data_IF_326912407636
#
_entry.id   IF_326912407636
#
_cell.length_a   1.000
_cell.length_b   1.000
_cell.length_c   1.000
_cell.angle_alpha   90.00
_cell.angle_beta   90.00
_cell.angle_gamma   90.00
#
_symmetry.space_group_name_H-M   'P 1'
#
loop_
_entity.id
_entity.type
_entity.pdbx_description
1 polymer ?
#
# COMPACT_ATOMS: atom_id res chain seq x y z
N UNK A 1 -14.24 16.70 -31.79
CA UNK A 1 -14.90 15.53 -31.37
C UNK A 1 -14.51 15.37 -29.41
N UNK A 2 -15.98 14.91 -29.19
CA UNK A 2 -15.58 14.80 -27.69
C UNK A 2 -14.83 13.51 -27.29
N UNK A 3 -13.74 13.52 -26.57
CA UNK A 3 -13.00 12.75 -26.03
C UNK A 3 -14.04 11.60 -25.46
N UNK A 4 -14.11 10.60 -25.78
CA UNK A 4 -15.31 9.63 -25.40
C UNK A 4 -14.67 8.44 -23.97
N UNK A 5 -13.30 9.13 -23.62
CA UNK A 5 -12.88 8.76 -22.65
C UNK A 5 -11.97 9.88 -21.83
N UNK A 6 -11.68 9.13 -20.53
CA UNK A 6 -10.82 10.07 -19.42
C UNK A 6 -9.55 9.69 -20.01
N UNK A 7 -8.57 10.77 -20.09
CA UNK A 7 -6.92 10.00 -20.08
C UNK A 7 -6.18 10.62 -19.14
N UNK A 8 -6.48 11.23 -18.48
CA UNK A 8 -6.56 11.73 -16.61
C UNK A 8 -6.87 10.79 -15.60
N UNK A 9 -5.94 9.72 -14.74
CA UNK A 9 -5.80 8.66 -14.16
C UNK A 9 -6.55 9.50 -12.86
N UNK A 10 -6.26 11.00 -12.37
CA UNK A 10 -7.09 11.48 -11.82
C UNK A 10 -8.94 11.88 -11.96
N UNK A 11 -9.10 12.24 -13.00
CA UNK A 11 -10.42 12.30 -13.39
C UNK A 11 -11.18 10.97 -12.94
N UNK A 12 -10.39 9.57 -13.72
CA UNK A 12 -10.92 8.62 -13.44
C UNK A 12 -11.51 8.38 -11.96
N UNK A 13 -10.36 8.77 -11.30
CA UNK A 13 -10.45 8.04 -9.59
C UNK A 13 -11.36 9.14 -8.83
N UNK A 14 -11.97 10.62 -9.48
CA UNK A 14 -12.76 11.37 -9.51
C UNK A 14 -14.92 10.35 -9.48
N UNK A 15 -14.50 10.06 -10.93
CA UNK A 15 -15.41 9.54 -11.25
C UNK A 15 -15.78 8.20 -10.55
N UNK A 16 -14.53 7.61 -10.23
CA UNK A 16 -15.17 6.19 -9.31
C UNK A 16 -15.73 6.47 -7.96
N UNK A 17 -14.74 7.87 -7.42
CA UNK A 17 -15.83 8.17 -6.29
C UNK A 17 -17.18 8.58 -6.13
N UNK A 18 -17.36 9.44 -7.04
CA UNK A 18 -18.83 9.80 -7.20
C UNK A 18 -19.36 8.76 -7.81
N UNK A 19 -19.27 7.84 -7.95
CA UNK A 19 -20.55 6.44 -8.27
C UNK A 19 -20.56 5.61 -6.86
N UNK A 20 -19.03 5.94 -5.80
CA UNK A 20 -19.35 5.31 -4.80
C UNK A 20 -20.16 5.99 -3.91
N UNK A 21 -20.17 7.42 -3.74
CA UNK A 21 -20.81 8.08 -3.20
C UNK A 21 -22.49 7.91 -3.59
N UNK A 22 -22.78 7.80 -4.79
CA UNK A 22 -24.08 7.45 -5.25
C UNK A 22 -24.90 5.99 -4.81
N UNK A 23 -23.41 4.74 -4.61
CA UNK A 23 -24.14 3.88 -4.23
C UNK A 23 -24.14 4.30 -2.21
N UNK A 24 -23.64 4.90 -2.11
CA UNK A 24 -23.78 4.83 -0.32
C UNK A 24 -24.85 6.51 -0.26
N UNK A 25 -25.43 7.14 -1.01
CA UNK A 25 -26.31 7.79 -0.56
C UNK A 25 -26.00 9.44 -0.05
N UNK A 26 -24.46 9.46 0.40
CA UNK A 26 -23.72 10.70 0.57
C UNK A 26 -24.01 12.11 0.17
N UNK A 27 -24.67 11.95 -0.89
CA UNK A 27 -24.87 13.19 -1.03
C UNK A 27 -26.76 14.05 -0.47
N UNK A 28 -27.41 12.79 -0.22
CA UNK A 28 -28.57 13.30 0.26
C UNK A 28 -28.33 13.76 1.91
N UNK A 29 -28.28 15.08 2.35
CA UNK A 29 -28.70 15.26 3.89
C UNK A 29 -29.90 15.38 4.54
N UNK A 30 -30.84 15.38 3.39
CA UNK A 30 -32.39 15.12 4.09
C UNK A 30 -33.22 14.00 2.90
N UNK A 31 -33.88 12.62 3.50
CA UNK A 31 -34.36 11.66 2.98
C UNK A 31 -35.55 12.46 2.09
N UNK A 32 -35.93 12.58 0.91
CA UNK A 32 -37.10 13.01 0.09
C UNK A 32 -38.53 12.35 0.92
N UNK A 33 -39.24 13.39 0.98
CA UNK A 33 -40.77 13.00 1.08
C UNK A 33 -40.95 12.31 -0.33
N UNK A 34 -41.39 10.87 0.14
CA UNK A 34 -42.28 10.43 -1.09
C UNK A 34 -43.81 10.45 -0.39
N UNK A 35 -44.36 11.29 -1.58
CA UNK A 35 -45.48 11.30 -1.37
C UNK A 35 -46.83 9.73 -2.00
N UNK A 36 -46.99 9.10 -1.02
CA UNK A 36 -46.97 7.62 -1.12
C UNK A 36 -48.51 7.83 -2.45
N UNK A 37 -49.14 8.50 -2.22
CA UNK A 37 -50.07 8.88 -3.16
C UNK A 37 -50.02 8.95 -5.09
N UNK A 38 -48.95 9.38 -5.15
CA UNK A 38 -48.38 9.69 -6.64
C UNK A 38 -47.21 9.38 -7.26
N UNK A 39 -46.94 8.36 -6.74
CA UNK A 39 -45.53 7.46 -7.29
C UNK A 39 -44.70 8.27 -8.30
N UNK A 40 -44.79 9.60 -7.67
CA UNK A 40 -43.81 11.04 -8.35
C UNK A 40 -42.75 11.30 -7.46
N UNK A 41 -41.52 11.52 -7.72
CA UNK A 41 -40.59 12.08 -6.95
C UNK A 41 -40.77 13.60 -7.14
N UNK A 42 -41.12 14.44 -5.97
CA UNK A 42 -40.54 15.84 -6.06
C UNK A 42 -39.65 16.20 -6.40
N UNK A 43 -39.24 17.00 -6.51
CA UNK A 43 -37.83 18.08 -7.32
C UNK A 43 -37.65 18.72 -6.31
N UNK A 44 -35.76 19.20 -5.76
CA UNK A 44 -35.95 19.67 -4.45
C UNK A 44 -36.14 21.53 -5.02
N UNK A 45 -36.03 22.26 -4.03
CA UNK A 45 -36.52 23.99 -4.57
C UNK A 45 -35.37 23.88 -5.45
N UNK A 46 -34.71 23.47 -5.75
CA UNK A 46 -33.34 23.62 -6.49
C UNK A 46 -33.62 23.20 -8.00
N UNK A 47 -34.66 22.47 -8.37
CA UNK A 47 -34.99 22.00 -9.62
C UNK A 47 -33.70 20.56 -9.91
N UNK A 48 -33.10 20.13 -8.63
CA UNK A 48 -32.10 19.28 -8.85
C UNK A 48 -32.57 17.68 -9.47
N UNK A 49 -32.11 17.07 -9.91
CA UNK A 49 -33.21 15.94 -10.56
C UNK A 49 -32.67 14.31 -9.57
N UNK A 50 -33.87 14.54 -8.10
CA UNK A 50 -33.85 13.66 -7.43
C UNK A 50 -33.68 12.11 -8.26
N UNK A 51 -32.08 11.93 -7.66
CA UNK A 51 -31.82 10.24 -8.32
C UNK A 51 -32.49 9.31 -7.38
N UNK A 52 -32.50 8.54 -7.71
CA UNK A 52 -33.23 7.53 -6.94
C UNK A 52 -32.24 6.95 -5.85
N UNK A 53 -32.48 6.61 -4.37
CA UNK A 53 -31.95 6.03 -3.75
C UNK A 53 -31.48 4.25 -4.03
N UNK A 54 -30.06 4.04 -3.95
CA UNK A 54 -29.99 2.96 -4.10
C UNK A 54 -29.72 1.79 -2.56
N UNK A 55 -30.98 1.40 -2.12
CA UNK A 55 -31.25 0.53 -0.83
C UNK A 55 -29.96 -0.27 -1.14
N UNK A 56 -29.88 -1.13 -0.51
CA UNK A 56 -28.87 -2.32 -0.02
C UNK A 56 -30.21 -3.21 -0.14
N UNK A 57 -31.02 -3.53 0.51
CA UNK A 57 -32.25 -4.21 0.35
C UNK A 57 -33.40 -3.33 -0.67
N UNK A 58 -33.79 -4.24 -1.67
CA UNK A 58 -35.25 -2.91 -2.56
C UNK A 58 -36.56 -3.62 -1.64
N UNK A 59 -36.22 -5.12 -1.06
CA UNK A 59 -37.38 -5.69 -0.16
C UNK A 59 -36.99 -6.70 0.97
N UNK A 60 -37.62 -7.02 1.77
CA UNK A 60 -36.61 -8.37 2.79
C UNK A 60 -36.04 -9.31 2.59
N UNK A 61 -36.38 -9.58 0.96
CA UNK A 61 -35.64 -10.65 0.21
C UNK A 61 -34.94 -10.77 -0.86
N UNK A 62 -35.27 -8.71 -1.78
CA UNK A 62 -34.07 -8.78 -2.58
C UNK A 62 -33.22 -8.08 -1.95
N UNK A 63 -32.05 -7.78 -2.37
CA UNK A 63 -30.61 -7.55 -2.38
C UNK A 63 -30.30 -6.89 -3.91
N UNK A 64 -29.40 -5.60 -3.74
CA UNK A 64 -29.25 -4.57 -4.92
C UNK A 64 -28.29 -5.23 -5.45
N UNK A 65 -27.98 -6.33 -6.46
CA UNK A 65 -26.81 -6.89 -6.78
C UNK A 65 -25.71 -5.89 -7.36
N UNK A 66 -26.43 -5.29 -8.08
CA UNK A 66 -25.22 -3.92 -8.20
C UNK A 66 -24.73 -3.29 -7.41
N UNK A 67 -24.81 -2.83 -6.72
CA UNK A 67 -24.33 -2.59 -5.18
C UNK A 67 -23.49 -3.21 -4.28
N UNK A 68 -23.82 -4.60 -4.59
CA UNK A 68 -23.10 -5.65 -3.85
C UNK A 68 -21.91 -5.88 -4.70
N UNK A 69 -22.12 -6.21 -6.08
CA UNK A 69 -20.90 -6.62 -7.05
C UNK A 69 -19.99 -5.21 -7.31
N UNK A 70 -20.44 -3.58 -7.25
CA UNK A 70 -19.90 -2.99 -7.74
C UNK A 70 -18.91 -2.36 -6.71
N UNK A 71 -19.81 -2.14 -5.79
CA UNK A 71 -19.10 -0.90 -4.73
C UNK A 71 -18.01 -1.15 -4.40
N UNK A 72 -17.46 -1.98 -3.71
CA UNK A 72 -15.74 -2.42 -3.42
C UNK A 72 -14.90 -1.83 -4.48
N UNK A 73 -15.41 -2.20 -5.59
CA UNK A 73 -14.54 -1.84 -7.31
C UNK A 73 -14.72 -0.46 -7.18
N UNK A 74 -15.32 0.33 -7.20
CA UNK A 74 -15.28 1.73 -7.22
C UNK A 74 -14.25 2.26 -6.16
N UNK A 75 -14.71 2.05 -4.89
CA UNK A 75 -14.40 2.64 -3.67
C UNK A 75 -12.72 2.17 -3.56
N UNK A 76 -12.32 0.76 -4.31
CA UNK A 76 -10.74 0.45 -4.44
C UNK A 76 -10.04 1.58 -5.73
N UNK A 77 -10.93 1.83 -6.38
CA UNK A 77 -10.07 2.59 -7.81
C UNK A 77 -10.50 3.75 -7.17
N UNK A 78 -11.34 4.50 -6.55
CA UNK A 78 -11.47 5.58 -5.90
C UNK A 78 -9.97 6.05 -4.89
N UNK A 79 -9.51 5.15 -4.19
CA UNK A 79 -8.34 4.76 -3.66
C UNK A 79 -8.52 5.47 -1.92
N UNK A 80 -10.05 5.41 -2.10
CA UNK A 80 -10.33 5.44 -0.33
C UNK A 80 -10.64 4.46 0.46
N UNK A 81 -9.33 4.19 1.05
CA UNK A 81 -9.19 2.59 1.87
C UNK A 81 -10.19 2.51 3.15
N UNK A 82 -10.28 3.63 3.70
CA UNK A 82 -10.93 3.52 4.78
C UNK A 82 -12.80 3.51 4.69
N UNK A 83 -13.04 4.16 3.45
CA UNK A 83 -14.25 3.76 3.40
C UNK A 83 -14.39 2.17 2.21
N UNK A 84 -13.47 1.75 1.75
CA UNK A 84 -13.82 0.47 1.45
C UNK A 84 -13.88 -0.57 2.60
N UNK A 85 -12.96 -0.36 3.68
CA UNK A 85 -13.14 -0.66 4.89
C UNK A 85 -14.60 -0.54 5.07
N UNK A 86 -14.73 0.09 5.75
CA UNK A 86 -15.98 0.56 6.39
C UNK A 86 -17.39 -0.04 6.43
N UNK A 87 -17.67 0.12 4.47
CA UNK A 87 -18.68 0.22 4.10
C UNK A 87 -18.94 -1.09 3.49
N UNK A 88 -17.66 -1.90 2.79
CA UNK A 88 -17.70 -2.99 2.04
C UNK A 88 -17.02 -4.49 2.62
N UNK A 89 -16.16 -4.25 3.52
CA UNK A 89 -15.42 -5.74 3.95
C UNK A 89 -15.86 -5.63 5.63
N UNK A 90 -15.76 -4.42 6.53
CA UNK A 90 -16.04 -4.45 8.08
C UNK A 90 -17.79 -4.01 7.85
N UNK A 91 -18.61 -3.57 7.32
CA UNK A 91 -19.94 -3.61 7.48
C UNK A 91 -20.87 -5.25 7.85
N UNK A 92 -21.32 -5.43 8.30
CA UNK A 92 -21.73 -6.77 8.73
C UNK A 92 -23.13 -7.18 7.83
N UNK A 93 -24.19 -5.73 7.31
CA UNK A 93 -24.97 -5.80 6.60
C UNK A 93 -24.77 -6.14 5.32
N UNK A 94 -23.78 -5.64 4.74
CA UNK A 94 -22.99 -5.39 3.46
C UNK A 94 -22.65 -7.40 3.28
N UNK A 95 -21.76 -7.84 4.63
CA UNK A 95 -21.45 -9.04 4.08
C UNK A 95 -22.60 -10.42 3.83
N UNK A 96 -23.47 -10.38 4.87
CA UNK A 96 -24.65 -11.46 5.25
C UNK A 96 -25.21 -11.15 4.04
N UNK A 97 -25.12 -9.84 3.29
CA UNK A 97 -26.26 -9.72 2.11
C UNK A 97 -25.19 -10.46 0.62
N UNK A 98 -24.01 -10.42 0.88
CA UNK A 98 -22.79 -11.00 -0.24
C UNK A 98 -23.19 -12.37 0.06
N UNK A 99 -22.99 -12.84 1.30
CA UNK A 99 -23.35 -14.19 1.81
C UNK A 99 -24.66 -14.81 1.02
N UNK A 100 -25.50 -14.23 1.36
CA UNK A 100 -26.93 -14.58 0.83
C UNK A 100 -27.52 -14.91 -0.27
N UNK A 101 -27.06 -13.29 -1.24
CA UNK A 101 -26.83 -12.69 -2.67
C UNK A 101 -26.55 -13.27 -3.87
N UNK A 102 -25.39 -13.58 -3.70
CA UNK A 102 -24.36 -13.78 -4.46
C UNK A 102 -23.24 -15.13 -4.70
N UNK A 103 -23.01 -15.20 -3.51
CA UNK A 103 -22.56 -16.61 -2.92
C UNK A 103 -20.76 -15.98 -2.23
N UNK A 104 -20.07 -17.26 -1.83
CA UNK A 104 -19.42 -16.74 -0.41
C UNK A 104 -17.74 -17.08 -1.48
N UNK A 105 -18.14 -17.75 -2.59
CA UNK A 105 -16.78 -17.82 -3.50
C UNK A 105 -16.59 -16.22 -4.16
N UNK A 106 -17.70 -15.66 -4.77
CA UNK A 106 -17.46 -14.13 -5.23
C UNK A 106 -16.73 -13.05 -4.40
N UNK A 107 -17.31 -13.47 -3.27
CA UNK A 107 -16.76 -12.28 -1.70
C UNK A 107 -15.62 -12.69 -1.63
N UNK A 108 -15.16 -14.00 -1.18
CA UNK A 108 -13.80 -14.18 -1.52
C UNK A 108 -12.90 -13.95 -2.33
N UNK A 109 -13.01 -14.08 -3.76
CA UNK A 109 -12.95 -13.81 -4.55
C UNK A 109 -12.28 -12.04 -4.64
N UNK A 110 -13.42 -11.18 -4.42
CA UNK A 110 -13.46 -9.30 -4.44
C UNK A 110 -12.41 -9.19 -3.15
N UNK A 111 -12.12 -9.97 -1.77
CA UNK A 111 -11.29 -9.90 -1.03
C UNK A 111 -9.46 -10.18 -1.60
N UNK A 112 -9.70 -11.33 -2.29
CA UNK A 112 -8.21 -11.49 -3.01
C UNK A 112 -7.96 -10.42 -4.12
N UNK A 113 -8.86 -9.79 -4.97
CA UNK A 113 -8.58 -9.00 -5.54
C UNK A 113 -7.84 -7.48 -5.31
N UNK A 114 -9.03 -7.38 -3.86
CA UNK A 114 -8.06 -5.81 -3.32
C UNK A 114 -6.85 -6.70 -2.53
N UNK A 115 -6.51 -7.55 -1.83
CA UNK A 115 -5.04 -8.08 -1.73
C UNK A 115 -4.29 -8.18 -2.44
N UNK A 116 -4.56 -8.67 -4.07
CA UNK A 116 -3.52 -8.12 -4.71
C UNK A 116 -3.11 -6.85 -4.95
N UNK A 117 -4.17 -6.18 -4.96
CA UNK A 117 -3.86 -4.09 -4.96
C UNK A 117 -3.39 -3.73 -3.65
N UNK A 118 -3.34 -3.98 -2.05
CA UNK A 118 -3.11 -3.16 -1.07
C UNK A 118 -2.86 -4.78 0.18
N UNK A 119 -1.56 -4.48 0.53
CA UNK A 119 -1.91 -5.23 1.72
C UNK A 119 -2.01 -4.49 3.21
N UNK A 120 -3.15 -5.16 3.28
CA UNK A 120 -3.81 -4.59 4.90
C UNK A 120 -3.99 -5.90 5.83
N UNK A 121 -3.38 -5.51 6.93
CA UNK A 121 -3.64 -6.83 7.94
C UNK A 121 -5.19 -6.87 8.24
N UNK A 122 -6.46 -5.81 8.06
CA UNK A 122 -7.28 -6.02 8.66
C UNK A 122 -7.97 -7.12 7.41
N UNK A 123 -7.78 -6.67 6.29
CA UNK A 123 -8.30 -6.90 5.47
C UNK A 123 -7.74 -8.27 5.28
N UNK A 124 -6.56 -8.70 5.29
CA UNK A 124 -6.15 -10.34 5.51
C UNK A 124 -6.81 -11.12 6.79
N UNK A 125 -6.80 -10.33 7.84
CA UNK A 125 -7.75 -11.01 8.82
C UNK A 125 -9.28 -11.69 8.62
N UNK A 126 -10.10 -10.55 7.70
CA UNK A 126 -10.98 -11.18 7.18
C UNK A 126 -11.09 -11.83 5.74
N UNK A 127 -10.28 -12.03 5.26
CA UNK A 127 -9.82 -13.08 4.35
C UNK A 127 -9.55 -14.39 5.15
N UNK A 128 -8.97 -14.80 5.97
CA UNK A 128 -8.72 -15.89 6.70
C UNK A 128 -9.94 -16.30 7.73
N UNK A 129 -10.59 -15.40 8.33
CA UNK A 129 -12.01 -15.90 8.95
C UNK A 129 -13.03 -16.49 8.16
N UNK A 130 -13.22 -15.63 6.55
CA UNK A 130 -14.03 -16.15 5.88
C UNK A 130 -13.62 -17.35 4.88
N UNK A 131 -12.02 -17.66 4.80
CA UNK A 131 -11.68 -18.92 4.58
C UNK A 131 -11.84 -20.44 5.55
N UNK A 132 -11.53 -19.80 6.67
CA UNK A 132 -11.84 -20.92 8.22
C UNK A 132 -13.48 -21.24 8.08
N UNK A 133 -14.31 -20.30 7.81
CA UNK A 133 -15.78 -20.32 8.04
C UNK A 133 -16.64 -20.97 6.54
N UNK A 134 -15.80 -21.64 5.80
CA UNK A 134 -16.12 -21.50 4.23
C UNK A 134 -17.49 -22.78 4.75
N UNK A 135 -17.63 -23.33 5.27
CA UNK A 135 -17.94 -24.50 5.56
C UNK A 135 -19.15 -24.64 6.09
N UNK A 136 -19.32 -23.68 7.08
CA UNK A 136 -20.28 -23.10 8.07
C UNK A 136 -21.27 -22.48 7.19
N UNK A 137 -20.70 -21.75 6.46
CA UNK A 137 -21.58 -20.10 6.19
C UNK A 137 -21.98 -20.96 4.59
N UNK A 138 -21.62 -22.28 4.21
CA UNK A 138 -22.14 -22.44 2.88
C UNK A 138 -23.29 -22.78 3.17
N UNK A 139 -23.56 -24.10 3.89
CA UNK A 139 -24.83 -24.04 4.82
C UNK A 139 -25.88 -23.37 5.11
N UNK A 140 -25.30 -22.24 6.06
CA UNK A 140 -26.23 -21.27 6.80
C UNK A 140 -25.78 -20.01 6.80
N UNK A 141 -25.82 -18.97 5.69
CA UNK A 141 -24.91 -17.51 6.21
C UNK A 141 -25.93 -16.90 7.22
N UNK A 142 -26.93 -16.97 7.96
CA UNK A 142 -27.06 -16.00 9.34
C UNK A 142 -25.87 -16.78 9.96
N UNK A 143 -25.15 -17.68 10.11
CA UNK A 143 -24.28 -18.04 11.04
C UNK A 143 -23.02 -17.07 10.99
N UNK A 144 -23.04 -16.38 10.20
CA UNK A 144 -21.67 -15.28 10.15
C UNK A 144 -21.57 -14.66 11.08
N UNK A 145 -22.83 -14.17 11.59
CA UNK A 145 -22.69 -13.39 13.38
C UNK A 145 -21.81 -14.19 14.00
N UNK A 146 -22.17 -15.46 14.19
CA UNK A 146 -21.61 -16.33 15.40
C UNK A 146 -19.96 -16.51 14.90
N UNK A 147 -19.54 -16.92 13.85
CA UNK A 147 -18.31 -17.16 13.20
C UNK A 147 -17.47 -15.86 13.28
N UNK A 148 -18.40 -14.87 13.07
CA UNK A 148 -17.72 -13.39 13.41
C UNK A 148 -17.03 -13.18 15.45
N UNK A 149 -18.40 -13.41 15.72
CA UNK A 149 -18.05 -13.30 17.31
C UNK A 149 -17.10 -13.96 17.62
N UNK A 150 -17.46 -15.87 17.84
CA UNK A 150 -16.60 -16.58 18.11
C UNK A 150 -14.99 -16.28 18.30
N UNK A 151 -14.15 -16.09 16.56
CA UNK A 151 -13.34 -15.56 16.40
C UNK A 151 -12.32 -14.51 16.02
N UNK A 152 -12.98 -13.24 16.35
CA UNK A 152 -12.49 -12.01 15.94
C UNK A 152 -12.71 -11.04 17.82
N UNK A 153 -13.90 -11.62 18.22
CA UNK A 153 -13.92 -10.99 19.71
C UNK A 153 -12.83 -10.98 20.51
N UNK A 154 -11.82 -11.83 20.40
CA UNK A 154 -10.72 -11.58 21.20
C UNK A 154 -9.58 -10.47 20.94
N UNK A 155 -9.33 -10.54 19.61
CA UNK A 155 -8.64 -10.13 18.44
C UNK A 155 -9.05 -8.18 18.51
N UNK A 156 -10.20 -7.98 19.05
CA UNK A 156 -10.80 -6.42 19.04
C UNK A 156 -10.17 -5.36 19.62
N UNK A 157 -9.79 -5.90 21.16
CA UNK A 157 -8.54 -4.96 21.69
C UNK A 157 -6.92 -4.43 21.04
N UNK A 158 -6.34 -5.62 20.20
CA UNK A 158 -5.30 -5.44 19.36
C UNK A 158 -5.03 -5.16 18.27
N UNK A 159 -6.47 -5.18 17.16
CA UNK A 159 -6.37 -4.86 16.19
C UNK A 159 -7.23 -3.90 15.85
N UNK A 160 -6.95 -3.01 14.77
CA UNK A 160 -8.03 -1.61 14.28
C UNK A 160 -9.09 -1.13 14.32
N UNK A 161 -9.71 -0.37 14.91
CA UNK A 161 -11.21 0.40 14.64
C UNK A 161 -12.59 -0.37 13.87
N UNK A 162 -11.90 -0.61 12.72
CA UNK A 162 -12.88 -1.34 11.43
C UNK A 162 -13.16 -2.76 12.17
N UNK A 163 -12.11 -3.85 12.82
CA UNK A 163 -12.49 -4.95 13.62
C UNK A 163 -13.29 -4.97 14.54
N UNK A 164 -12.85 -3.73 15.59
CA UNK A 164 -14.62 -3.50 16.57
C UNK A 164 -15.34 -3.07 16.24
N UNK A 165 -15.61 -2.15 15.15
CA UNK A 165 -17.05 -1.98 14.64
C UNK A 165 -17.90 -3.21 14.03
N UNK A 166 -16.85 -4.12 13.23
CA UNK A 166 -17.47 -5.23 12.87
C UNK A 166 -18.10 -6.09 13.76
N UNK A 167 -17.76 -5.86 15.16
CA UNK A 167 -17.56 -6.79 16.10
C UNK A 167 -19.20 -6.16 16.64
N UNK A 168 -18.79 -4.89 16.80
CA UNK A 168 -20.12 -4.32 17.44
C UNK A 168 -21.38 -4.57 16.55
N UNK A 169 -21.47 -4.23 15.29
CA UNK A 169 -21.83 -4.76 14.72
C UNK A 169 -22.91 -6.04 14.40
N UNK A 170 -22.05 -7.03 14.49
CA UNK A 170 -22.46 -8.47 14.52
C UNK A 170 -23.34 -8.88 15.86
N UNK A 171 -22.85 -8.20 17.05
CA UNK A 171 -23.59 -8.61 18.25
C UNK A 171 -24.99 -7.72 18.51
N UNK A 172 -24.79 -6.63 17.98
CA UNK A 172 -25.97 -5.59 17.43
C UNK A 172 -27.29 -5.99 16.73
N UNK A 173 -26.68 -7.42 15.68
CA UNK A 173 -27.43 -7.95 14.92
C UNK A 173 -28.48 -9.25 15.34
N UNK A 174 -27.26 -9.59 16.35
CA UNK A 174 -27.50 -11.12 16.76
C UNK A 174 -28.75 -10.59 17.81
N UNK A 175 -28.54 -9.50 18.81
CA UNK A 175 -29.27 -9.20 19.79
C UNK A 175 -31.02 -8.47 19.36
N UNK A 176 -31.07 -8.03 17.84
CA UNK A 176 -32.51 -7.74 17.81
C UNK A 176 -33.01 -9.28 16.45
N UNK A 177 -32.07 -10.13 16.25
CA UNK A 177 -32.80 -10.70 15.62
C UNK A 177 -33.57 -11.68 16.47
N UNK A 178 -35.21 -11.89 15.20
CA UNK A 178 -36.13 -12.62 15.63
C UNK A 178 -36.36 -13.81 15.77
N UNK A 179 -35.16 -14.78 15.30
CA UNK A 179 -34.84 -16.13 15.40
C UNK A 179 -33.70 -16.81 16.38
N UNK A 180 -33.73 -16.99 17.57
CA UNK A 180 -32.57 -17.75 18.23
C UNK A 180 -31.10 -18.00 17.54
N UNK A 181 -30.37 -17.06 17.16
CA UNK A 181 -29.15 -17.71 17.12
C UNK A 181 -27.81 -18.88 17.91
N UNK A 182 -27.65 -19.30 17.70
CA UNK A 182 -26.63 -20.14 18.93
C UNK A 182 -25.15 -19.34 18.84
N UNK A 183 -24.63 -18.55 20.07
CA UNK A 183 -23.66 -17.70 19.98
C UNK A 183 -22.53 -18.14 20.88
N UNK A 184 -21.48 -18.60 20.54
CA UNK A 184 -20.45 -19.41 21.67
C UNK A 184 -19.85 -17.71 22.46
N UNK A 185 -20.44 -18.01 23.84
CA UNK A 185 -19.76 -16.98 24.73
C UNK A 185 -18.11 -16.74 25.05
N UNK A 186 -17.32 -18.45 24.69
CA UNK A 186 -16.13 -18.30 24.78
C UNK A 186 -15.76 -18.46 23.13
N UNK A 187 -14.39 -18.30 23.31
CA UNK A 187 -13.56 -18.50 21.99
C UNK A 187 -13.07 -19.87 22.11
N UNK A 188 -13.87 -21.03 21.15
CA UNK A 188 -13.12 -22.33 21.16
C UNK A 188 -12.98 -22.25 19.74
N UNK A 189 -13.01 -21.64 18.85
CA UNK A 189 -12.59 -21.89 17.39
C UNK A 189 -11.20 -21.00 17.70
N UNK A 190 -10.33 -21.45 16.62
CA UNK A 190 -9.00 -21.41 15.98
C UNK A 190 -8.96 -19.49 15.45
N UNK A 191 -8.79 -18.41 16.06
CA UNK A 191 -8.28 -16.96 15.44
C UNK A 191 -7.71 -17.24 14.39
N UNK A 192 -8.11 -16.27 13.53
CA UNK A 192 -7.34 -16.49 12.24
C UNK A 192 -6.03 -16.12 12.74
N UNK A 193 -5.09 -16.73 11.41
CA UNK A 193 -3.67 -16.72 11.99
C UNK A 193 -3.22 -15.61 11.47
N UNK A 194 -2.15 -15.12 12.62
CA UNK A 194 -1.12 -14.17 13.02
C UNK A 194 -0.70 -13.98 11.71
N UNK A 195 -0.84 -13.35 10.76
CA UNK A 195 0.36 -13.08 9.65
C UNK A 195 0.57 -11.79 9.79
N UNK A 196 1.57 -11.82 10.89
CA UNK A 196 2.60 -10.78 11.36
C UNK A 196 3.98 -11.11 10.21
N UNK A 197 4.69 -12.16 10.25
CA UNK A 197 5.56 -12.80 9.86
C UNK A 197 5.24 -14.02 8.45
N UNK A 198 5.87 -13.23 7.22
CA UNK A 198 5.67 -13.99 5.84
C UNK A 198 6.86 -14.61 5.77
N UNK A 199 7.15 -15.84 5.08
CA UNK A 199 8.22 -16.31 4.49
C UNK A 199 8.25 -16.52 3.07
N UNK A 200 9.56 -15.90 2.49
CA UNK A 200 9.57 -16.10 0.90
C UNK A 200 10.92 -16.66 0.76
N UNK A 201 10.88 -17.79 0.20
CA UNK A 201 12.26 -19.03 -0.05
C UNK A 201 12.93 -18.58 -1.57
N UNK A 202 13.84 -17.84 -1.15
CA UNK A 202 14.60 -17.92 -2.95
C UNK A 202 15.83 -18.83 -2.38
N UNK A 203 16.47 -19.71 -3.53
CA UNK A 203 17.59 -20.52 -3.60
C UNK A 203 18.87 -20.01 -3.77
N UNK A 204 18.68 -18.60 -4.08
CA UNK A 204 20.23 -18.15 -4.06
C UNK A 204 20.23 -16.99 -2.67
N UNK A 205 21.61 -16.44 -2.57
CA UNK A 205 21.99 -15.72 -1.48
C UNK A 205 21.43 -14.21 -1.71
N UNK A 206 20.68 -13.54 -1.25
CA UNK A 206 20.35 -12.15 -1.11
C UNK A 206 21.03 -11.23 -0.44
N UNK A 207 21.60 -10.30 -1.19
CA UNK A 207 22.45 -8.93 -0.58
C UNK A 207 21.43 -7.78 -0.28
N UNK A 208 20.43 -7.11 -1.24
CA UNK A 208 20.09 -6.27 -0.67
C UNK A 208 18.73 -6.23 -1.44
N UNK A 209 17.40 -5.93 -0.21
CA UNK A 209 15.90 -5.83 -0.23
C UNK A 209 15.51 -4.55 -0.05
N UNK A 210 14.74 -4.07 -1.17
CA UNK A 210 13.98 -3.40 -0.84
C UNK A 210 12.35 -3.11 -1.58
N UNK A 211 11.24 -2.58 -0.75
CA UNK A 211 9.85 -2.82 -0.52
C UNK A 211 9.32 -1.70 -0.95
N UNK A 212 7.99 -1.94 -2.09
CA UNK A 212 7.11 -0.78 -2.60
C UNK A 212 6.96 -0.17 -1.73
N UNK A 213 6.44 1.55 -1.63
CA UNK A 213 5.57 1.84 -0.59
C UNK A 213 4.30 1.49 -1.00
N UNK A 214 3.68 0.73 -1.41
CA UNK A 214 2.55 0.12 -1.11
C UNK A 214 2.91 -1.57 0.00
N UNK A 215 3.91 -2.28 0.04
CA UNK A 215 4.19 -3.05 0.76
C UNK A 215 3.91 -4.31 -0.13
N UNK A 216 3.56 -4.28 -1.28
CA UNK A 216 3.09 -5.21 -2.36
C UNK A 216 4.39 -5.71 -2.97
N UNK A 217 4.95 -6.15 -3.22
CA UNK A 217 5.82 -6.59 -4.22
C UNK A 217 7.41 -5.93 -3.05
N UNK A 218 8.40 -7.10 -2.69
CA UNK A 218 9.50 -6.80 -2.41
C UNK A 218 10.59 -7.24 -3.50
N UNK A 219 11.14 -6.24 -3.76
CA UNK A 219 12.83 -6.45 -4.84
C UNK A 219 14.05 -7.55 -4.32
N UNK A 220 14.69 -8.25 -4.30
CA UNK A 220 15.79 -8.76 -3.55
C UNK A 220 17.03 -8.58 -4.98
N UNK A 221 18.00 -8.46 -4.37
CA UNK A 221 19.53 -8.61 -5.58
C UNK A 221 20.38 -9.84 -5.09
N UNK A 222 20.63 -10.26 -5.80
CA UNK A 222 21.11 -12.41 -5.98
C UNK A 222 21.89 -11.87 -6.20
N UNK A 223 22.85 -13.35 -6.11
CA UNK A 223 24.34 -13.45 -6.44
C UNK A 223 25.00 -13.67 -7.87
N UNK A 224 23.55 -13.87 -8.09
CA UNK A 224 23.60 -13.63 -9.93
C UNK A 224 23.59 -12.48 -10.64
N UNK A 225 23.90 -11.59 -10.04
CA UNK A 225 23.25 -10.04 -10.65
C UNK A 225 21.74 -9.84 -11.00
N UNK A 226 21.28 -10.46 -10.55
CA UNK A 226 20.09 -10.27 -11.06
C UNK A 226 19.04 -9.81 -10.00
N UNK A 227 17.70 -8.95 -10.10
CA UNK A 227 16.85 -8.60 -9.26
C UNK A 227 15.57 -9.22 -9.29
N UNK A 228 15.29 -10.28 -8.48
CA UNK A 228 13.42 -10.59 -8.25
C UNK A 228 12.69 -9.69 -7.86
N UNK A 229 11.59 -9.61 -8.34
CA UNK A 229 10.48 -9.02 -7.54
C UNK A 229 9.45 -9.73 -7.66
N UNK A 230 9.00 -10.24 -6.09
CA UNK A 230 8.24 -10.85 -5.41
C UNK A 230 6.67 -10.83 -4.69
N UNK A 231 5.75 -11.29 -5.45
CA UNK A 231 4.80 -10.62 -4.74
C UNK A 231 4.35 -10.91 -3.39
N UNK A 232 4.47 -10.50 -2.37
CA UNK A 232 4.01 -10.48 -0.80
C UNK A 232 2.72 -11.78 -0.53
N UNK A 233 1.47 -11.06 -1.06
CA UNK A 233 0.61 -12.29 -0.56
C UNK A 233 0.67 -13.57 -1.10
N UNK A 234 0.99 -13.61 -2.58
CA UNK A 234 0.79 -14.59 -2.97
C UNK A 234 1.97 -15.70 -3.34
N UNK A 235 3.33 -15.11 -2.69
CA UNK A 235 4.26 -15.41 -2.56
C UNK A 235 5.21 -15.85 -4.03
N UNK A 236 4.66 -15.12 -5.48
CA UNK A 236 5.27 -15.69 -6.17
C UNK A 236 6.36 -14.82 -6.42
N UNK A 237 7.09 -14.95 -7.31
CA UNK A 237 8.14 -14.45 -8.30
C UNK A 237 7.19 -13.58 -9.74
N UNK A 238 7.49 -12.60 -9.54
CA UNK A 238 6.56 -11.80 -10.67
C UNK A 238 7.32 -11.61 -11.77
N UNK A 239 8.81 -10.99 -11.52
CA UNK A 239 9.48 -10.96 -12.64
C UNK A 239 11.15 -10.76 -12.29
N UNK A 240 12.14 -10.94 -13.34
CA UNK A 240 13.31 -11.15 -12.73
C UNK A 240 13.47 -9.70 -14.11
N UNK A 241 14.27 -8.95 -13.81
CA UNK A 241 15.15 -8.11 -14.44
C UNK A 241 16.57 -8.35 -14.04
N UNK A 242 17.07 -8.53 -15.35
CA UNK A 242 18.83 -9.19 -15.86
C UNK A 242 19.56 -8.03 -16.61
N UNK A 243 20.47 -7.59 -16.04
CA UNK A 243 21.31 -6.63 -17.32
C UNK A 243 22.47 -6.21 -16.48
N UNK A 244 22.91 -6.33 -15.26
CA UNK A 244 23.94 -6.10 -14.51
C UNK A 244 24.80 -7.25 -14.77
N UNK A 245 26.33 -6.93 -14.83
CA UNK A 245 27.24 -8.24 -14.68
C UNK A 245 27.86 -8.63 -13.62
N UNK A 246 27.71 -7.41 -12.89
CA UNK A 246 28.67 -7.80 -11.34
C UNK A 246 27.58 -6.94 -10.06
N UNK A 247 28.01 -7.49 -8.80
CA UNK A 247 27.32 -7.17 -7.67
C UNK A 247 26.29 -6.28 -7.52
N UNK A 248 25.23 -6.23 -7.40
CA UNK A 248 24.42 -4.87 -7.03
C UNK A 248 24.81 -4.70 -5.69
N UNK A 249 25.12 -3.52 -5.07
CA UNK A 249 25.59 -2.46 -3.66
C UNK A 249 24.24 -2.11 -2.85
N UNK A 250 23.46 -1.05 -4.43
CA UNK A 250 22.30 -0.40 -3.85
C UNK A 250 21.24 -0.85 -4.91
N UNK A 251 19.96 -0.63 -4.23
CA UNK A 251 18.44 -0.93 -5.06
C UNK A 251 17.86 -0.04 -3.98
N UNK A 252 17.09 0.68 -4.83
CA UNK A 252 15.97 1.65 -4.13
C UNK A 252 15.04 2.05 -4.74
N UNK A 253 13.92 2.18 -4.48
CA UNK A 253 12.49 2.27 -5.20
C UNK A 253 11.70 3.96 -4.96
N UNK A 254 11.56 4.88 -6.15
CA UNK A 254 11.04 5.71 -6.57
C UNK A 254 9.46 5.86 -5.60
N UNK A 255 9.58 7.17 -4.55
CA UNK A 255 8.49 7.39 -3.77
C UNK A 255 7.18 6.79 -4.26
N UNK A 256 6.60 6.92 -5.52
CA UNK A 256 6.32 6.65 -6.53
C UNK A 256 5.72 5.83 -7.14
N UNK A 257 6.55 4.73 -6.35
CA UNK A 257 6.90 3.13 -7.20
C UNK A 257 6.79 2.76 -8.78
N UNK A 258 7.06 4.25 -9.69
CA UNK A 258 7.15 3.97 -10.93
C UNK A 258 8.77 3.68 -11.33
N UNK A 259 9.67 3.85 -11.18
CA UNK A 259 11.05 3.36 -10.95
C UNK A 259 11.86 2.68 -9.95
N UNK A 260 12.83 1.78 -10.24
CA UNK A 260 13.50 0.87 -9.12
C UNK A 260 14.86 1.42 -9.89
N UNK A 261 15.65 1.73 -8.90
CA UNK A 261 17.01 1.75 -9.16
C UNK A 261 18.20 1.41 -8.73
N UNK A 262 19.27 0.32 -9.49
CA UNK A 262 20.12 -0.50 -9.03
C UNK A 262 21.36 0.31 -9.25
N UNK A 263 22.53 -0.08 -8.58
CA UNK A 263 23.77 0.74 -8.76
C UNK A 263 24.69 -0.58 -8.41
N UNK A 264 25.21 -0.73 -8.91
CA UNK A 264 26.24 -2.00 -8.99
C UNK A 264 28.10 -1.69 -9.14
N UNK A 265 28.33 -2.68 -8.73
CA UNK A 265 30.12 -2.66 -9.06
C UNK A 265 30.66 -2.58 -10.38
N UNK A 266 29.88 -2.87 -11.78
CA UNK A 266 30.01 -2.91 -12.93
C UNK A 266 30.05 -1.61 -13.08
N UNK A 267 29.97 -0.35 -12.50
CA UNK A 267 29.98 1.09 -12.56
C UNK A 267 29.20 1.63 -13.66
N UNK A 268 27.89 0.73 -13.10
CA UNK A 268 26.44 0.93 -14.40
C UNK A 268 25.42 1.32 -12.97
N UNK A 269 24.36 2.46 -12.83
CA UNK A 269 23.64 2.69 -12.42
C UNK A 269 22.55 2.65 -13.78
N UNK A 270 21.53 1.83 -12.81
CA UNK A 270 19.72 1.23 -14.44
C UNK A 270 18.54 2.16 -13.14
N UNK A 271 18.39 2.52 -14.23
CA UNK A 271 16.67 2.50 -13.85
C UNK A 271 15.84 1.87 -14.62
N UNK A 272 15.22 1.22 -13.87
CA UNK A 272 13.97 0.46 -14.13
C UNK A 272 12.94 0.52 -14.29
N UNK A 273 11.74 0.46 -15.13
CA UNK A 273 10.23 0.85 -15.61
C UNK A 273 9.61 -0.43 -15.06
N UNK A 274 8.79 -0.13 -13.29
CA UNK A 274 7.76 -0.75 -12.53
C UNK A 274 7.07 -1.62 -13.62
N UNK A 275 6.36 -0.42 -14.45
CA UNK A 275 5.52 -1.17 -15.49
C UNK A 275 5.36 -2.31 -16.31
N UNK A 276 6.30 -1.61 -16.96
CA UNK A 276 6.99 -2.65 -18.22
C UNK A 276 8.35 -4.17 -17.93
N UNK A 277 8.72 -3.48 -16.66
CA UNK A 277 9.84 -4.38 -16.34
C UNK A 277 11.15 -3.99 -17.20
N UNK A 278 11.23 -3.09 -18.14
CA UNK A 278 12.38 -2.75 -18.97
C UNK A 278 13.45 -1.84 -18.22
N UNK A 279 14.77 -1.31 -18.54
CA UNK A 279 15.55 -0.87 -18.82
C UNK A 279 15.33 0.65 -19.00
N UNK A 280 14.27 1.54 -18.08
CA UNK A 280 14.22 2.82 -18.43
C UNK A 280 15.95 3.69 -18.99
N UNK A 281 16.80 3.77 -17.86
CA UNK A 281 17.93 4.56 -18.66
C UNK A 281 19.23 3.93 -17.93
N UNK A 282 20.15 3.94 -18.60
CA UNK A 282 21.68 3.30 -17.71
C UNK A 282 22.65 4.80 -18.10
N UNK A 283 23.03 4.90 -16.47
CA UNK A 283 24.07 5.68 -16.57
C UNK A 283 25.37 5.37 -16.08
N UNK A 284 26.34 5.78 -16.90
CA UNK A 284 27.39 5.87 -16.65
C UNK A 284 28.42 6.69 -15.73
N UNK A 285 28.20 7.44 -14.69
CA UNK A 285 28.37 8.77 -14.29
C UNK A 285 29.39 8.43 -13.04
N UNK A 286 29.93 7.17 -13.02
CA UNK A 286 30.76 6.48 -11.76
C UNK A 286 32.38 5.93 -12.57
N UNK A 287 33.89 6.02 -11.77
CA UNK A 287 34.87 5.75 -12.68
C UNK A 287 34.97 4.43 -11.73
N UNK A 288 34.22 3.77 -10.81
CA UNK A 288 34.26 2.73 -10.35
C UNK A 288 33.30 2.50 -9.65
N UNK A 289 33.19 1.28 -8.51
CA UNK A 289 31.95 0.35 -8.30
C UNK A 289 31.38 1.66 -7.53
N UNK A 290 30.12 1.65 -7.63
CA UNK A 290 28.54 2.38 -7.13
C UNK A 290 28.52 1.29 -5.47
N UNK A 291 28.99 2.73 -4.57
CA UNK A 291 28.46 1.75 -3.15
C UNK A 291 27.38 1.70 -2.79
N UNK A 292 27.28 3.32 -2.51
CA UNK A 292 25.62 2.80 -2.24
C UNK A 292 24.80 4.60 -2.80
N UNK A 293 23.30 4.65 -2.80
CA UNK A 293 22.31 5.61 -3.79
C UNK A 293 21.11 6.02 -2.15
N UNK A 294 20.93 6.83 -2.82
CA UNK A 294 19.64 7.65 -2.50
C UNK A 294 18.71 8.66 -3.08
N UNK A 295 17.42 8.45 -2.83
CA UNK A 295 16.44 8.98 -4.16
C UNK A 295 16.01 10.20 -2.77
N UNK A 296 15.89 11.75 -3.56
CA UNK A 296 14.67 12.62 -2.91
C UNK A 296 13.35 12.59 -2.53
N UNK A 297 12.87 13.23 -1.65
CA UNK A 297 11.73 13.03 -1.41
C UNK A 297 10.23 13.32 -2.33
N UNK A 298 11.65 14.20 -3.50
CA UNK A 298 10.50 14.78 -4.75
C UNK A 298 10.39 13.72 -5.82
N UNK A 299 11.19 12.24 -5.67
CA UNK A 299 11.72 11.34 -6.67
C UNK A 299 12.25 12.04 -8.26
N UNK A 300 13.03 13.51 -7.99
CA UNK A 300 13.34 13.70 -9.22
C UNK A 300 15.09 13.72 -9.01
N UNK A 301 15.79 12.90 -8.22
CA UNK A 301 17.73 13.19 -8.39
C UNK A 301 17.19 12.03 -7.43
N UNK A 302 18.42 11.28 -7.29
CA UNK A 302 19.20 10.36 -7.09
C UNK A 302 20.78 10.93 -6.61
N UNK A 303 21.14 10.75 -5.26
CA UNK A 303 22.49 11.15 -4.56
C UNK A 303 23.07 9.41 -5.05
N UNK A 304 24.28 9.38 -5.42
CA UNK A 304 25.35 8.41 -5.44
C UNK A 304 26.60 8.27 -4.82
N UNK A 305 27.23 7.42 -4.23
CA UNK A 305 28.33 7.27 -3.41
C UNK A 305 29.40 6.30 -4.18
N UNK A 306 30.07 6.36 -4.57
CA UNK A 306 30.85 5.47 -5.03
C UNK A 306 32.42 5.83 -4.24
N UNK A 307 33.24 4.74 -5.09
CA UNK A 307 34.59 4.30 -4.36
C UNK A 307 35.32 5.09 -4.98
N UNK A 308 35.49 5.58 -5.72
CA UNK A 308 35.98 7.02 -6.44
C UNK A 308 36.03 8.05 -5.47
N UNK A 309 35.44 8.20 -4.34
CA UNK A 309 35.64 9.25 -3.55
C UNK A 309 34.24 10.50 -3.63
N UNK A 310 33.43 10.49 -4.74
CA UNK A 310 32.81 11.19 -5.64
C UNK A 310 30.79 10.89 -4.91
N UNK A 311 30.46 11.64 -4.73
CA UNK A 311 29.31 12.29 -4.43
C UNK A 311 28.57 12.77 -5.77
N UNK A 312 27.91 12.02 -6.95
CA UNK A 312 26.75 12.77 -7.88
C UNK A 312 25.79 12.89 -7.65
N UNK A 313 25.23 14.12 -8.08
CA UNK A 313 23.06 14.22 -7.95
C UNK A 313 23.16 14.04 -9.41
N UNK A 314 22.28 13.29 -9.29
CA UNK A 314 21.53 13.09 -10.68
C UNK A 314 20.42 13.04 -10.68
N UNK A 315 19.81 13.57 -12.22
CA UNK A 315 18.33 13.82 -12.30
C UNK A 315 18.21 12.28 -12.49
N UNK A 316 17.01 11.60 -12.42
CA UNK A 316 16.49 10.67 -12.74
C UNK A 316 15.65 10.56 -14.66
N UNK A 317 15.42 11.61 -14.91
CA UNK A 317 14.39 11.49 -16.20
C UNK A 317 15.62 11.58 -17.28
N UNK A 318 17.05 12.34 -17.06
CA UNK A 318 17.29 12.48 -18.35
C UNK A 318 19.12 11.63 -18.06
N UNK A 319 19.16 11.53 -16.86
CA UNK A 319 20.41 11.34 -16.31
C UNK A 319 22.09 11.83 -15.94
N UNK A 320 21.35 13.59 -16.35
CA UNK A 320 22.20 14.44 -16.11
C UNK A 320 22.61 14.38 -14.90
N UNK A 321 24.11 14.50 -14.54
CA UNK A 321 24.79 15.16 -13.55
C UNK A 321 24.69 16.60 -12.91
N UNK A 322 23.88 16.95 -12.06
CA UNK A 322 23.64 18.74 -11.89
C UNK A 322 25.06 19.02 -10.72
N UNK A 323 25.64 17.67 -10.26
CA UNK A 323 26.43 18.00 -8.73
C UNK A 323 27.32 17.26 -8.85
N UNK A 324 28.50 17.38 -8.41
CA UNK A 324 29.61 16.27 -8.53
C UNK A 324 30.74 16.90 -6.75
N UNK A 325 30.86 16.14 -5.70
CA UNK A 325 31.62 16.71 -5.20
C UNK A 325 32.38 15.86 -4.76
N UNK A 326 33.71 16.07 -4.46
CA UNK A 326 34.86 15.42 -4.80
C UNK A 326 35.81 15.65 -3.16
N UNK A 327 35.07 16.11 -2.14
CA UNK A 327 35.40 16.58 -1.05
C UNK A 327 35.99 15.50 0.19
N UNK A 328 35.58 14.28 -0.12
CA UNK A 328 36.15 13.28 0.60
C UNK A 328 37.48 12.67 0.49
N UNK A 329 38.02 12.10 1.42
CA UNK A 329 39.29 11.24 1.29
C UNK A 329 39.29 10.16 1.42
N UNK A 330 38.47 8.99 1.40
CA UNK A 330 37.72 7.83 1.17
C UNK A 330 37.00 7.48 0.57
N UNK A 331 36.22 6.65 0.28
CA UNK A 331 34.92 5.68 -0.57
C UNK A 331 34.14 6.42 0.42
N UNK A 332 32.91 6.14 0.10
CA UNK A 332 31.51 6.47 0.33
C UNK A 332 30.82 5.07 0.82
N UNK A 333 30.85 4.66 1.90
CA UNK A 333 30.04 3.83 1.99
C UNK A 333 28.46 3.79 2.71
N UNK A 334 27.81 4.51 2.74
CA UNK A 334 26.78 4.73 3.47
C UNK A 334 26.02 6.57 3.11
N UNK A 335 24.77 6.33 2.60
CA UNK A 335 24.42 7.84 2.08
C UNK A 335 22.89 7.93 2.91
N UNK A 336 22.44 8.72 3.54
CA UNK A 336 21.11 8.73 4.50
C UNK A 336 20.56 10.38 4.19
N UNK A 337 19.09 10.24 3.94
CA UNK A 337 18.76 11.63 3.63
C UNK A 337 17.74 11.82 4.83
N UNK A 338 17.19 12.96 5.10
CA UNK A 338 16.58 13.33 5.98
C UNK A 338 15.31 13.62 5.45
N UNK A 339 13.87 14.06 6.37
CA UNK A 339 12.73 15.00 5.60
C UNK A 339 12.93 16.32 4.95
N UNK A 340 13.86 16.98 5.37
CA UNK A 340 14.53 18.11 4.75
C UNK A 340 15.01 17.85 3.80
N UNK A 341 15.40 17.12 3.44
CA UNK A 341 16.81 16.30 2.36
C UNK A 341 18.15 17.08 2.13
N UNK A 342 18.56 17.10 3.52
CA UNK A 342 19.52 17.22 4.13
C UNK A 342 20.10 15.71 3.59
N UNK A 343 21.42 15.62 3.24
CA UNK A 343 22.14 14.68 3.12
C UNK A 343 23.49 13.99 4.27
N UNK A 344 23.03 13.04 4.80
CA UNK A 344 24.22 12.19 5.27
C UNK A 344 24.93 11.22 4.84
N UNK A 345 26.23 11.52 5.14
CA UNK A 345 27.60 11.32 4.22
C UNK A 345 28.11 9.96 5.46
N UNK A 346 28.66 9.15 4.93
CA UNK A 346 29.47 8.27 5.80
C UNK A 346 30.75 7.77 5.00
N UNK A 347 32.05 7.58 5.13
CA UNK A 347 33.00 7.56 4.71
C UNK A 347 33.91 6.47 5.62
N UNK A 348 34.24 5.98 4.58
CA UNK A 348 35.23 4.28 5.19
C UNK A 348 36.86 4.30 5.60
N UNK A 349 37.37 5.37 6.00
CA UNK A 349 38.68 5.12 7.14
C UNK A 349 38.56 5.83 8.42
N UNK A 350 37.75 6.24 8.94
CA UNK A 350 37.73 6.68 10.31
C UNK A 350 35.93 6.81 10.45
N UNK A 351 35.76 6.86 11.56
CA UNK A 351 34.32 6.88 12.22
C UNK A 351 34.00 8.83 12.51
N UNK A 352 34.15 9.04 11.05
CA UNK A 352 33.85 10.50 11.16
C UNK A 352 32.59 10.36 9.76
N UNK A 353 31.54 11.13 10.13
CA UNK A 353 30.57 11.56 9.47
C UNK A 353 30.53 13.09 9.31
N UNK A 354 30.21 13.21 8.09
CA UNK A 354 30.16 14.68 7.03
C UNK A 354 28.70 14.79 6.93
N UNK A 355 27.68 15.79 7.63
CA UNK A 355 26.53 16.61 7.09
C UNK A 355 26.69 17.25 6.20
N UNK A 356 26.11 16.97 5.01
CA UNK A 356 26.04 17.65 4.08
C UNK A 356 24.36 18.11 3.78
N UNK A 357 23.78 19.56 4.04
CA UNK A 357 22.68 19.94 3.28
C UNK A 357 22.72 20.01 1.88
N UNK A 358 22.05 19.85 0.95
CA UNK A 358 21.65 19.88 -0.12
C UNK A 358 20.63 21.00 -0.04
N UNK A 359 20.93 21.85 -0.68
CA UNK A 359 19.75 23.12 -1.15
C UNK A 359 19.21 22.54 -2.27
N UNK A 360 17.59 22.22 -2.42
CA UNK A 360 17.68 21.87 -3.88
C UNK A 360 17.47 23.20 -4.68
N UNK A 361 17.48 24.28 -4.33
CA UNK A 361 17.11 25.53 -5.17
C UNK A 361 18.54 26.18 -5.86
N UNK A 362 19.70 26.18 -4.74
CA UNK A 362 20.46 26.40 -5.08
C UNK A 362 21.90 25.22 -6.00
N UNK A 363 21.05 23.66 -5.87
CA UNK A 363 22.00 22.84 -5.88
C UNK A 363 23.49 22.80 -5.34
N UNK A 364 23.71 23.29 -4.21
CA UNK A 364 24.82 24.01 -3.90
C UNK A 364 24.88 22.75 -2.23
N UNK A 365 25.39 21.89 -2.12
CA UNK A 365 25.88 21.44 -1.11
C UNK A 365 26.95 22.42 0.26
N UNK A 366 25.89 22.61 1.11
CA UNK A 366 26.80 23.46 2.33
C UNK A 366 27.13 22.38 3.48
N UNK A 367 28.41 21.91 3.80
CA UNK A 367 28.92 21.35 4.70
C UNK A 367 28.79 21.75 6.34
N UNK A 368 27.75 20.88 7.37
CA UNK A 368 27.56 21.27 8.47
C UNK A 368 28.70 20.13 9.30
N UNK A 369 29.48 20.84 9.15
CA UNK A 369 30.59 20.63 10.58
C UNK A 369 29.76 20.83 11.76
N UNK A 370 29.30 19.61 12.52
CA UNK A 370 29.02 19.50 14.13
C UNK A 370 28.56 18.40 14.43
N UNK A 371 29.28 17.50 14.92
CA UNK A 371 28.96 15.89 15.53
C UNK A 371 28.57 16.03 17.17
N UNK A 372 28.72 17.10 17.45
CA UNK A 372 28.54 17.06 18.96
C UNK A 372 26.34 17.20 19.23
N UNK A 373 26.10 17.19 18.11
CA UNK A 373 24.51 17.49 18.24
C UNK A 373 23.75 16.08 17.88
N UNK A 374 24.31 15.33 18.00
CA UNK A 374 23.51 13.92 17.38
C UNK A 374 22.90 12.77 18.60
N UNK A 375 23.80 13.47 20.34
CA UNK A 375 23.60 12.67 21.22
C UNK A 375 22.43 13.74 21.83
N UNK A 376 21.74 13.98 21.02
CA UNK A 376 20.23 15.27 21.72
C UNK A 376 19.08 14.94 20.40
N UNK A 377 19.24 14.66 19.40
CA UNK A 377 18.10 14.05 18.85
C UNK A 377 17.86 13.18 19.49
N UNK A 378 16.92 13.41 20.54
CA UNK A 378 15.67 12.49 21.17
C UNK A 378 14.67 12.48 19.67
N UNK A 379 14.37 11.17 19.39
CA UNK A 379 13.40 10.37 18.76
C UNK A 379 11.97 10.55 19.90
N UNK A 380 11.42 11.95 18.84
CA UNK A 380 10.17 12.47 19.64
C UNK A 380 9.66 12.52 17.72
N UNK A 381 9.83 12.56 17.17
CA UNK A 381 9.19 12.55 15.77
C UNK A 381 9.39 11.27 14.51
N UNK A 382 8.95 10.23 14.48
CA UNK A 382 8.91 9.79 13.44
C UNK A 382 9.67 8.38 12.81
N UNK A 383 10.42 7.50 13.48
CA UNK A 383 10.55 6.03 12.46
C UNK A 383 12.13 6.96 11.42
N UNK A 384 13.48 7.04 11.89
CA UNK A 384 14.05 6.67 11.41
C UNK A 384 13.90 4.96 11.26
N UNK A 385 13.60 4.33 10.74
CA UNK A 385 13.64 2.94 10.56
C UNK A 385 15.07 2.00 11.03
N UNK A 386 15.48 1.71 12.62
CA UNK A 386 16.52 0.91 12.50
C UNK A 386 16.93 -0.09 11.88
N UNK A 387 18.18 0.32 10.70
CA UNK A 387 18.27 -0.76 10.12
C UNK A 387 20.16 -0.49 9.72
N UNK A 388 20.41 -0.11 10.15
CA UNK A 388 21.71 0.41 10.15
C UNK A 388 23.08 -0.04 10.63
N UNK A 389 22.94 -0.31 11.38
CA UNK A 389 24.21 -1.06 12.82
C UNK A 389 23.41 -2.17 13.31
N UNK A 390 23.56 -3.64 12.51
CA UNK A 390 24.17 -4.60 13.29
C UNK A 390 24.60 -5.85 12.32
N UNK A 391 25.60 -6.13 12.26
CA UNK A 391 26.42 -7.03 11.26
C UNK A 391 26.59 -7.16 10.02
#
# INVERSE_FOLDING_TARGET
MKQRYFNRVEQIRTCHKDIANYFLESFVETKPLVDMNKNMQIRDEEGRRFICQQPLLFSNVRYNYRRLSELWYHLMNSGDIQRLKEHAFFNFEHLLAKCHGTSLQILLNDIEAVLRRILDIDILLMSSLIKKSLITLSQNPLRLSAEILSRLRPLQNEYGEHVRSLVAQASYWCENHDSPVLIPLSTWLDSPENLLITRIDHPEGIFKIAVTSFNQHVFFSTSKHDICMYHVPSKKLVRKFTGHTDLINCLQITYNNRFLISGSSDKLMMVWNLGTGEIGNTFMNHKSAILCSVITHSDEFIVTGCYDRLINVIRIENGDVIHSVEKHFDAITALAISEDDSILVSVRLEIKYDIFKWNRKECVFEKKLNLNMIFNIKLETGLIKRKFFNN
#
